data_IF_572910621758
#
_entry.id   IF_572910621758
#
_cell.length_a   1.000
_cell.length_b   1.000
_cell.length_c   1.000
_cell.angle_alpha   90.00
_cell.angle_beta   90.00
_cell.angle_gamma   90.00
#
_symmetry.space_group_name_H-M   'P 1'
#
loop_
_entity.id
_entity.type
_entity.pdbx_description
1 polymer ?
#
# COMPACT_ATOMS: atom_id res chain seq x y z
N UNK A 1 29.71 -8.16 -9.72
CA UNK A 1 29.25 -7.23 -8.33
C UNK A 1 30.12 -7.35 -7.10
N UNK A 2 30.62 -6.35 -6.84
CA UNK A 2 31.51 -6.65 -5.51
C UNK A 2 30.83 -6.79 -4.41
N UNK A 3 31.48 -6.96 -3.19
CA UNK A 3 30.84 -7.84 -2.21
C UNK A 3 29.84 -6.61 -1.24
N UNK A 4 30.24 -5.44 -1.49
CA UNK A 4 29.84 -4.40 -0.77
C UNK A 4 28.42 -4.06 -1.61
N UNK A 5 28.39 -3.95 -3.19
CA UNK A 5 27.30 -4.06 -3.52
C UNK A 5 26.31 -4.77 -3.64
N UNK A 6 26.37 -6.41 -2.93
CA UNK A 6 25.54 -7.14 -2.86
C UNK A 6 24.92 -6.52 -1.74
N UNK A 7 25.50 -6.11 -0.28
CA UNK A 7 25.11 -5.89 0.82
C UNK A 7 24.59 -4.42 0.63
N UNK A 8 24.42 -4.11 0.10
CA UNK A 8 24.01 -2.51 -0.62
C UNK A 8 22.20 -3.22 -1.39
N UNK A 9 22.23 -4.02 -2.12
CA UNK A 9 20.88 -4.47 -2.59
C UNK A 9 20.49 -5.18 -1.74
N UNK A 10 20.87 -6.18 -0.72
CA UNK A 10 19.95 -6.76 -0.17
C UNK A 10 19.34 -5.42 1.06
N UNK A 11 19.96 -4.23 1.56
CA UNK A 11 19.35 -3.14 1.95
C UNK A 11 18.62 -2.55 1.36
N UNK A 12 18.73 -2.34 0.05
CA UNK A 12 17.85 -1.29 -0.56
C UNK A 12 16.81 -2.82 -0.68
N UNK A 13 16.60 -4.19 -0.81
CA UNK A 13 15.24 -5.03 -0.64
C UNK A 13 14.58 -4.97 0.32
N UNK A 14 15.21 -4.73 1.61
CA UNK A 14 14.84 -4.85 2.88
C UNK A 14 13.96 -2.89 2.92
N UNK A 15 14.72 -2.11 2.68
CA UNK A 15 14.13 -0.53 2.70
C UNK A 15 12.70 -0.60 1.66
N UNK A 16 13.11 -0.88 0.36
CA UNK A 16 11.69 -0.80 -0.57
C UNK A 16 10.47 -2.12 -0.17
N UNK A 17 11.03 -3.07 0.29
CA UNK A 17 10.05 -3.71 0.96
C UNK A 17 8.91 -3.55 1.92
N UNK A 18 9.87 -3.01 2.63
CA UNK A 18 9.32 -1.91 3.89
C UNK A 18 8.45 -0.91 3.82
N UNK A 19 8.88 -0.35 2.93
CA UNK A 19 7.77 1.32 2.47
C UNK A 19 6.48 0.78 1.69
N UNK A 20 6.94 -0.66 0.45
CA UNK A 20 5.75 -1.42 0.17
C UNK A 20 4.74 -1.57 1.39
N UNK A 21 4.60 -2.41 2.02
CA UNK A 21 4.25 -2.94 2.95
C UNK A 21 3.68 -2.47 4.03
N UNK A 22 4.10 -0.91 4.68
CA UNK A 22 3.54 -0.02 4.61
C UNK A 22 2.66 1.16 4.09
N UNK A 23 2.87 1.49 3.23
CA UNK A 23 1.71 1.77 2.32
C UNK A 23 1.06 0.96 1.94
N UNK A 24 0.84 -0.50 1.76
CA UNK A 24 -0.43 -1.44 1.42
C UNK A 24 -1.25 -1.30 2.21
N UNK A 25 -0.84 -0.99 4.17
CA UNK A 25 -1.53 -0.80 5.15
C UNK A 25 -2.61 0.10 4.94
N UNK A 26 -1.85 1.17 5.13
CA UNK A 26 -2.16 2.74 4.97
C UNK A 26 -3.69 2.79 3.65
N UNK A 27 -3.07 2.63 2.58
CA UNK A 27 -4.14 1.95 1.88
C UNK A 27 -5.26 1.58 2.14
N UNK A 28 -4.95 0.23 2.85
CA UNK A 28 -6.32 -0.80 2.90
C UNK A 28 -7.21 -0.18 4.39
N UNK A 29 -6.40 1.00 5.21
CA UNK A 29 -7.22 1.58 6.19
C UNK A 29 -7.95 2.50 5.93
N UNK A 30 -7.45 3.58 4.57
CA UNK A 30 -7.96 4.43 4.17
C UNK A 30 -9.32 3.59 3.53
N UNK A 31 -9.44 2.47 2.90
CA UNK A 31 -10.43 1.67 1.98
C UNK A 31 -11.75 1.77 3.09
N UNK A 32 -11.38 1.00 4.31
CA UNK A 32 -12.21 0.33 5.44
C UNK A 32 -12.66 1.71 5.83
N UNK A 33 -12.16 3.12 5.95
CA UNK A 33 -12.69 4.37 6.31
C UNK A 33 -13.64 4.84 5.58
N UNK A 34 -13.48 4.82 4.47
CA UNK A 34 -14.54 5.10 3.42
C UNK A 34 -15.96 4.44 3.27
N UNK A 35 -15.68 2.61 3.54
CA UNK A 35 -16.60 1.68 3.69
C UNK A 35 -17.35 2.04 4.94
N UNK A 36 -16.69 2.53 5.94
CA UNK A 36 -17.74 2.63 7.52
C UNK A 36 -18.19 4.02 7.29
N UNK A 37 -17.52 4.88 6.74
CA UNK A 37 -18.66 6.59 6.70
C UNK A 37 -19.66 6.50 5.84
N UNK A 38 -19.53 5.31 4.71
CA UNK A 38 -20.50 5.00 3.95
C UNK A 38 -21.71 4.25 4.49
N UNK A 39 -21.43 3.40 5.27
CA UNK A 39 -22.30 2.76 6.12
C UNK A 39 -22.65 3.60 6.95
N UNK A 40 -22.08 4.66 7.43
CA UNK A 40 -22.71 6.02 8.49
C UNK A 40 -23.37 6.73 8.28
N UNK A 41 -23.11 6.97 6.52
CA UNK A 41 -23.79 8.35 5.98
C UNK A 41 -25.04 7.76 5.55
N UNK A 42 -25.10 6.24 5.00
CA UNK A 42 -26.45 5.19 4.62
C UNK A 42 -27.33 5.31 5.69
N UNK A 43 -26.83 4.98 7.11
CA UNK A 43 -27.47 4.87 7.93
C UNK A 43 -28.36 6.14 8.36
N UNK A 44 -27.49 7.52 8.41
CA UNK A 44 -27.78 8.77 9.23
C UNK A 44 -28.72 9.02 7.61
N UNK A 45 -29.35 8.47 6.82
CA UNK A 45 -30.20 8.87 6.03
C UNK A 45 -31.64 7.99 6.00
N UNK A 46 -30.78 6.89 6.24
CA UNK A 46 -32.43 5.75 6.49
C UNK A 46 -32.74 6.69 8.14
N UNK A 47 -32.05 6.28 8.69
CA UNK A 47 -32.77 6.97 10.49
C UNK A 47 -33.76 8.40 10.09
N UNK A 48 -33.72 9.16 9.16
CA UNK A 48 -34.45 10.22 8.78
C UNK A 48 -33.28 11.28 9.77
N UNK A 49 -32.07 11.40 9.96
CA UNK A 49 -31.31 12.05 10.34
C UNK A 49 -31.51 13.76 10.09
N UNK A 50 -30.57 14.41 10.64
CA UNK A 50 -30.43 15.92 10.31
C UNK A 50 -29.55 15.85 9.33
N UNK A 51 -29.97 17.17 7.92
CA UNK A 51 -29.80 16.96 6.74
C UNK A 51 -27.86 17.47 7.24
N UNK A 52 -27.51 18.19 8.32
CA UNK A 52 -26.39 18.64 8.78
C UNK A 52 -25.55 17.37 8.74
N UNK A 53 -25.86 16.31 9.39
CA UNK A 53 -25.25 15.37 9.86
C UNK A 53 -24.67 14.28 8.94
N UNK A 54 -25.90 14.12 8.18
CA UNK A 54 -25.60 13.44 6.67
C UNK A 54 -24.87 14.40 5.84
N UNK A 55 -24.71 15.76 5.37
CA UNK A 55 -23.89 15.98 5.14
C UNK A 55 -22.17 16.25 5.65
N UNK A 56 -21.99 16.05 6.80
CA UNK A 56 -20.82 16.35 7.19
C UNK A 56 -20.36 14.92 6.97
N UNK A 57 -21.02 13.48 7.24
CA UNK A 57 -20.30 12.27 7.09
C UNK A 57 -20.26 12.28 5.75
N UNK A 58 -20.73 12.55 4.78
CA UNK A 58 -20.85 13.22 3.50
C UNK A 58 -19.09 13.64 3.05
N UNK A 59 -18.76 14.37 3.17
CA UNK A 59 -17.39 15.07 3.40
C UNK A 59 -16.74 14.20 3.96
N UNK A 60 -17.11 13.80 4.74
CA UNK A 60 -15.21 12.98 5.46
C UNK A 60 -15.38 11.69 4.67
N UNK A 61 -16.86 11.48 4.30
CA UNK A 61 -16.32 10.01 3.16
C UNK A 61 -15.53 10.62 2.03
N UNK A 62 -15.83 11.70 1.57
CA UNK A 62 -15.14 12.20 0.15
C UNK A 62 -13.66 12.74 0.80
N UNK A 63 -13.47 13.08 1.68
CA UNK A 63 -11.93 13.39 2.54
C UNK A 63 -11.45 11.85 2.39
N UNK A 64 -12.12 10.63 2.68
CA UNK A 64 -11.43 9.14 2.75
C UNK A 64 -10.92 8.69 1.33
N UNK A 65 -12.04 9.37 0.48
CA UNK A 65 -11.61 8.33 -1.21
C UNK A 65 -10.77 9.79 -1.90
N UNK A 66 -10.53 10.65 -1.23
CA UNK A 66 -9.31 11.37 -1.62
C UNK A 66 -7.69 10.50 -0.92
N UNK A 67 -7.83 10.32 0.33
CA UNK A 67 -6.80 9.79 0.92
C UNK A 67 -6.79 8.28 0.19
N UNK A 68 -7.76 7.63 -0.09
CA UNK A 68 -7.40 6.12 -0.78
C UNK A 68 -6.23 6.15 -2.12
N UNK A 69 -7.37 7.63 -2.59
CA UNK A 69 -6.05 7.82 -4.07
C UNK A 69 -5.28 8.24 -4.15
N UNK A 70 -4.28 9.27 -3.18
CA UNK A 70 -3.39 9.73 -2.71
C UNK A 70 -2.40 8.07 -2.43
N UNK A 71 -3.06 7.47 -1.54
CA UNK A 71 -1.90 6.32 -0.95
C UNK A 71 -2.20 5.09 -2.17
N UNK A 72 -3.17 5.05 -3.20
CA UNK A 72 -2.76 4.29 -4.33
C UNK A 72 -1.91 4.60 -5.18
N UNK A 73 -1.72 5.69 -5.34
CA UNK A 73 -0.39 6.47 -6.74
C UNK A 73 0.91 6.64 -5.88
N UNK A 74 1.06 6.55 -4.83
CA UNK A 74 2.00 6.07 -3.85
C UNK A 74 2.15 4.74 -3.71
N UNK A 75 1.34 3.95 -3.85
CA UNK A 75 1.50 2.40 -3.71
C UNK A 75 1.84 2.17 -4.83
N UNK A 76 1.26 1.91 -5.85
CA UNK A 76 2.06 1.99 -7.30
C UNK A 76 3.14 2.28 -7.58
N UNK A 77 3.82 3.33 -7.26
CA UNK A 77 4.99 3.74 -7.29
C UNK A 77 5.85 2.94 -6.05
N UNK A 78 5.62 3.00 -5.48
CA UNK A 78 6.24 1.66 -4.41
C UNK A 78 6.86 0.40 -4.78
N UNK A 79 5.47 -0.08 -5.45
CA UNK A 79 5.66 -1.60 -5.90
C UNK A 79 6.38 -1.46 -7.12
N UNK A 80 6.33 -0.33 -8.32
CA UNK A 80 7.34 -0.30 -9.20
C UNK A 80 8.34 -0.15 -9.06
N UNK A 81 8.84 0.25 -7.80
CA UNK A 81 10.43 0.78 -7.68
C UNK A 81 10.90 -0.63 -7.16
N UNK A 82 10.28 -1.58 -6.42
CA UNK A 82 10.32 -2.94 -5.36
C UNK A 82 10.65 -3.97 -6.80
N UNK A 83 9.53 -4.02 -7.59
CA UNK A 83 9.30 -4.91 -8.70
C UNK A 83 11.04 -4.40 -9.97
N UNK A 84 10.82 -3.66 -10.01
CA UNK A 84 12.52 -3.26 -10.89
C UNK A 84 13.85 -3.79 -9.57
N UNK A 85 13.59 -3.26 -8.63
CA UNK A 85 14.76 -3.99 -7.81
C UNK A 85 14.79 -5.63 -7.46
N UNK A 86 13.76 -6.22 -7.48
CA UNK A 86 13.32 -7.65 -7.21
C UNK A 86 13.85 -7.83 -8.98
N UNK A 87 13.60 -7.50 -10.03
CA UNK A 87 13.88 -8.34 -11.27
C UNK A 87 15.52 -7.91 -11.61
N UNK A 88 16.19 -7.30 -11.21
CA UNK A 88 17.55 -6.71 -11.02
C UNK A 88 18.52 -7.55 -10.00
N UNK A 89 17.91 -7.75 -8.96
CA UNK A 89 18.70 -8.88 -8.16
C UNK A 89 18.10 -10.46 -8.45
N UNK A 90 17.66 -10.75 -9.02
CA UNK A 90 17.41 -12.16 -10.09
C UNK A 90 18.13 -12.47 -10.59
N UNK A 91 19.09 -11.33 -11.03
CA UNK A 91 20.66 -11.64 -11.77
C UNK A 91 21.93 -11.88 -11.43
N UNK A 92 21.47 -12.04 -9.78
CA UNK A 92 22.91 -11.84 -8.92
C UNK A 92 23.07 -13.68 -7.87
N UNK A 93 23.63 -14.01 -8.23
CA UNK A 93 24.03 -15.34 -7.95
C UNK A 93 23.64 -15.25 -5.75
N UNK A 94 23.01 -16.34 -5.42
CA UNK A 94 22.56 -16.76 -4.04
C UNK A 94 21.49 -15.47 -3.87
N UNK A 95 21.25 -14.54 -4.01
CA UNK A 95 20.00 -14.04 -3.56
C UNK A 95 18.73 -14.09 -3.34
N UNK A 96 18.25 -15.40 -4.55
CA UNK A 96 16.87 -15.69 -4.68
C UNK A 96 16.51 -16.43 -3.77
N UNK A 97 17.84 -17.19 -2.87
CA UNK A 97 17.20 -18.31 -1.62
C UNK A 97 17.55 -17.69 -0.36
N UNK A 98 17.69 -15.97 -0.56
CA UNK A 98 17.48 -15.22 0.75
C UNK A 98 16.44 -14.66 1.12
N UNK A 99 16.18 -14.96 2.14
CA UNK A 99 14.64 -14.30 3.12
C UNK A 99 14.05 -12.90 2.88
N UNK A 100 15.42 -11.79 2.67
CA UNK A 100 15.06 -10.83 2.11
C UNK A 100 14.23 -10.75 0.66
N UNK A 101 14.59 -11.58 -0.24
CA UNK A 101 14.03 -11.46 -1.56
C UNK A 101 13.12 -12.22 -1.53
N UNK A 102 12.59 -13.62 -0.81
CA UNK A 102 11.24 -13.93 -0.79
C UNK A 102 10.15 -13.04 -0.19
N UNK A 103 10.73 -12.19 0.88
CA UNK A 103 9.82 -10.86 1.49
C UNK A 103 9.36 -9.95 0.26
N UNK A 104 10.45 -9.71 -0.21
CA UNK A 104 9.99 -8.75 -1.67
C UNK A 104 9.61 -9.32 -2.33
N UNK A 105 9.04 -10.53 -2.85
CA UNK A 105 8.37 -11.15 -3.86
C UNK A 105 6.70 -11.41 -3.79
N UNK A 106 6.78 -11.74 -1.87
CA UNK A 106 5.51 -11.85 -1.67
C UNK A 106 5.13 -10.72 -1.22
N UNK A 107 5.66 -9.38 -1.01
CA UNK A 107 4.82 -8.22 -1.04
C UNK A 107 4.21 -7.78 -2.62
N UNK A 108 4.97 -8.16 -3.50
CA UNK A 108 4.63 -7.90 -5.00
C UNK A 108 3.70 -9.04 -5.32
N UNK A 109 3.26 -10.43 -5.01
CA UNK A 109 2.33 -11.24 -4.96
C UNK A 109 0.88 -10.50 -4.64
N UNK A 110 0.86 -9.94 -3.66
CA UNK A 110 0.13 -9.26 -3.03
C UNK A 110 -0.42 -8.20 -3.33
N UNK A 111 0.25 -7.45 -4.26
CA UNK A 111 -0.51 -6.29 -5.39
C UNK A 111 -0.89 -7.10 -6.67
N UNK A 112 -0.61 -8.19 -6.79
CA UNK A 112 -1.00 -8.94 -8.10
C UNK A 112 -2.65 -8.98 -8.01
N UNK A 113 -2.98 -9.63 -6.41
CA UNK A 113 -4.67 -9.84 -6.16
C UNK A 113 -5.54 -8.71 -6.21
#
# INVERSE_FOLDING_TARGET
MSADDLATLRRQLKIKTGAASRLNKEHGMYQKEAADLKIKKDKLRADGAEEWDIKNAGKMEDESYKMIQDTADRLAKAYGELRDLVVSAKKQPGITDEEVFHKAEEILEEAAL
#
